data_IF_991164624771
#
_entry.id   IF_991164624771
#
_cell.length_a   1.000
_cell.length_b   1.000
_cell.length_c   1.000
_cell.angle_alpha   90.00
_cell.angle_beta   90.00
_cell.angle_gamma   90.00
#
_symmetry.space_group_name_H-M   'P 1'
#
loop_
_entity.id
_entity.type
_entity.pdbx_description
1 polymer ?
#
# COMPACT_ATOMS: atom_id res chain seq x y z
N UNK A 1 73.17 60.25 -52.58
CA UNK A 1 71.93 60.77 -52.42
C UNK A 1 70.81 59.35 -52.73
N UNK A 2 71.08 59.04 -54.05
CA UNK A 2 69.63 57.82 -54.63
C UNK A 2 70.40 56.79 -53.95
N UNK A 3 71.30 56.10 -53.63
CA UNK A 3 71.82 54.90 -53.07
C UNK A 3 71.51 54.37 -51.32
N UNK A 4 72.00 55.61 -51.06
CA UNK A 4 71.50 55.75 -49.36
C UNK A 4 70.22 56.00 -49.03
N UNK A 5 68.98 56.62 -50.02
CA UNK A 5 67.67 56.59 -49.96
C UNK A 5 66.82 55.24 -50.31
N UNK A 6 67.49 54.37 -51.12
CA UNK A 6 67.13 52.95 -51.97
C UNK A 6 67.35 52.27 -50.68
N UNK A 7 68.52 51.95 -50.04
CA UNK A 7 69.05 51.66 -49.01
C UNK A 7 68.05 51.21 -47.53
N UNK A 8 67.63 52.97 -47.43
CA UNK A 8 66.48 53.20 -46.07
C UNK A 8 65.36 52.75 -46.44
N UNK A 9 64.97 52.98 -47.85
CA UNK A 9 63.56 52.53 -48.66
C UNK A 9 63.70 50.94 -48.37
N UNK A 10 64.43 50.03 -48.72
CA UNK A 10 64.68 48.50 -48.74
C UNK A 10 64.24 48.20 -47.10
N UNK A 11 64.47 48.87 -45.87
CA UNK A 11 65.05 48.41 -44.30
C UNK A 11 63.39 48.63 -43.91
N UNK A 12 63.29 49.90 -44.78
CA UNK A 12 61.42 50.26 -44.16
C UNK A 12 60.77 49.19 -44.44
N UNK A 13 60.84 48.66 -45.87
CA UNK A 13 59.76 47.73 -46.34
C UNK A 13 59.99 46.29 -45.83
N UNK A 14 61.47 45.63 -45.28
CA UNK A 14 61.76 44.88 -44.68
C UNK A 14 60.71 44.90 -43.37
N UNK A 15 61.53 46.21 -42.81
CA UNK A 15 60.28 46.24 -41.38
C UNK A 15 59.02 46.02 -41.22
N UNK A 16 58.99 46.36 -42.33
CA UNK A 16 56.83 46.32 -41.97
C UNK A 16 56.90 45.00 -42.81
N UNK A 17 57.30 44.60 -43.68
CA UNK A 17 56.55 43.00 -44.29
C UNK A 17 56.99 42.17 -43.05
N UNK A 18 57.92 42.19 -41.63
CA UNK A 18 58.26 41.64 -40.27
C UNK A 18 56.60 42.10 -39.56
N UNK A 19 56.99 43.66 -39.13
CA UNK A 19 55.02 43.99 -38.55
C UNK A 19 53.83 43.13 -39.16
N UNK A 20 53.96 42.78 -40.31
CA UNK A 20 53.14 42.90 -40.85
C UNK A 20 52.72 40.91 -40.52
N UNK A 21 53.71 40.63 -40.15
CA UNK A 21 54.21 39.29 -40.24
C UNK A 21 53.74 39.09 -38.68
N UNK A 22 53.79 39.56 -37.59
CA UNK A 22 53.65 39.86 -36.54
C UNK A 22 52.14 40.43 -36.08
N UNK A 23 51.39 41.09 -37.11
CA UNK A 23 50.35 41.20 -36.86
C UNK A 23 49.68 40.08 -36.97
N UNK A 24 49.57 39.22 -37.91
CA UNK A 24 48.72 38.33 -38.19
C UNK A 24 48.98 37.10 -37.75
N UNK A 25 50.39 37.07 -37.20
CA UNK A 25 50.23 36.01 -35.75
C UNK A 25 49.43 36.32 -34.57
N UNK A 26 49.35 37.27 -34.53
CA UNK A 26 49.07 38.02 -33.03
C UNK A 26 47.35 37.81 -33.58
N UNK A 27 46.88 38.20 -34.43
CA UNK A 27 45.57 38.09 -35.18
C UNK A 27 44.58 36.43 -34.83
N UNK A 28 45.86 35.81 -35.17
CA UNK A 28 45.67 34.23 -35.17
C UNK A 28 45.63 33.46 -33.71
N UNK A 29 45.98 33.88 -33.14
CA UNK A 29 46.74 33.54 -31.67
C UNK A 29 45.41 33.80 -30.95
N UNK A 30 44.45 35.08 -31.31
CA UNK A 30 43.70 36.37 -30.72
C UNK A 30 42.21 35.11 -30.98
N UNK A 31 42.03 34.39 -31.95
CA UNK A 31 41.67 34.18 -32.69
C UNK A 31 41.12 32.10 -32.36
N UNK A 32 42.45 31.62 -32.12
CA UNK A 32 42.21 30.16 -30.94
C UNK A 32 41.97 30.88 -29.64
N UNK A 33 42.20 31.72 -28.90
CA UNK A 33 41.91 32.19 -27.97
C UNK A 33 40.28 32.27 -27.74
N UNK A 34 39.66 33.10 -28.60
CA UNK A 34 38.27 33.27 -28.25
C UNK A 34 37.92 31.84 -28.60
N UNK A 35 38.33 30.92 -29.64
CA UNK A 35 37.24 29.49 -29.98
C UNK A 35 37.84 29.07 -28.66
N UNK A 36 39.02 28.55 -28.33
CA UNK A 36 39.43 28.25 -26.93
C UNK A 36 38.35 28.44 -25.48
N UNK A 37 38.10 29.27 -25.34
CA UNK A 37 37.11 30.05 -24.96
C UNK A 37 35.35 29.94 -25.15
N UNK A 38 35.01 29.44 -26.33
CA UNK A 38 33.63 29.73 -26.27
C UNK A 38 33.54 27.90 -26.46
N UNK A 39 34.75 27.14 -26.94
CA UNK A 39 34.17 25.61 -26.25
C UNK A 39 34.38 25.01 -24.86
N UNK A 40 35.37 25.78 -23.83
CA UNK A 40 35.13 25.87 -22.51
C UNK A 40 33.79 26.06 -21.83
N UNK A 41 33.23 27.04 -22.72
CA UNK A 41 31.92 27.45 -22.38
C UNK A 41 30.87 26.37 -22.00
N UNK A 42 30.91 26.12 -23.79
CA UNK A 42 29.87 24.82 -24.59
C UNK A 42 30.05 24.00 -22.99
N UNK A 43 31.73 23.17 -22.74
CA UNK A 43 31.50 22.35 -21.88
C UNK A 43 31.21 22.63 -20.72
N UNK A 44 31.39 23.84 -19.73
CA UNK A 44 30.61 24.32 -18.45
C UNK A 44 28.71 23.69 -19.03
N UNK A 45 28.87 24.67 -19.60
CA UNK A 45 27.13 24.60 -20.26
C UNK A 45 26.64 23.04 -20.19
N UNK A 46 26.90 22.25 -20.55
CA UNK A 46 26.94 20.57 -20.79
C UNK A 46 26.61 20.37 -19.39
N UNK A 47 28.27 20.66 -18.83
CA UNK A 47 28.43 19.91 -17.48
C UNK A 47 27.51 20.38 -16.24
N UNK A 48 26.83 21.58 -16.61
CA UNK A 48 25.63 22.75 -15.80
C UNK A 48 24.76 21.55 -16.16
N UNK A 49 24.12 21.58 -17.26
CA UNK A 49 23.05 20.47 -17.73
C UNK A 49 22.87 19.56 -17.11
N UNK A 50 23.71 18.83 -17.56
CA UNK A 50 23.74 17.21 -16.66
C UNK A 50 23.72 17.35 -15.35
N UNK A 51 24.63 18.06 -14.52
CA UNK A 51 24.22 18.08 -13.14
C UNK A 51 22.96 17.94 -12.81
N UNK A 52 22.01 19.40 -13.66
CA UNK A 52 21.02 19.74 -12.96
C UNK A 52 20.36 18.48 -13.18
N UNK A 53 20.30 17.58 -14.15
CA UNK A 53 19.34 16.46 -14.87
C UNK A 53 19.60 15.20 -13.61
N UNK A 54 20.64 15.14 -13.45
CA UNK A 54 21.01 14.30 -12.19
C UNK A 54 20.43 14.09 -11.19
N UNK A 55 20.20 15.60 -10.33
CA UNK A 55 20.04 16.23 -9.49
C UNK A 55 18.45 16.44 -9.43
N UNK A 56 17.67 16.62 -10.42
CA UNK A 56 15.96 16.20 -10.73
C UNK A 56 16.28 14.41 -10.50
N UNK A 57 16.54 13.94 -11.01
CA UNK A 57 16.49 12.82 -11.17
C UNK A 57 16.59 12.24 -9.36
N UNK A 58 17.52 12.10 -8.77
CA UNK A 58 17.60 11.67 -7.38
C UNK A 58 16.64 12.62 -6.49
N UNK A 59 16.09 13.74 -6.75
CA UNK A 59 14.58 14.40 -5.98
C UNK A 59 13.74 13.66 -6.27
N UNK A 60 13.38 13.20 -7.57
CA UNK A 60 12.14 12.47 -7.95
C UNK A 60 12.28 10.54 -7.42
N UNK A 61 13.51 10.25 -7.39
CA UNK A 61 13.39 9.11 -6.57
C UNK A 61 13.43 9.07 -5.16
N UNK A 62 13.85 9.61 -4.33
CA UNK A 62 13.76 10.39 -3.00
C UNK A 62 12.50 10.49 -2.62
N UNK A 63 11.32 11.19 -3.31
CA UNK A 63 10.12 11.65 -3.12
C UNK A 63 8.93 10.42 -3.84
N UNK A 64 9.62 9.26 -4.43
CA UNK A 64 8.76 8.29 -4.54
C UNK A 64 9.13 7.27 -3.42
N UNK A 65 10.11 7.19 -3.06
CA UNK A 65 10.50 6.22 -1.55
C UNK A 65 9.85 7.12 -0.45
N UNK A 66 9.36 7.55 -0.37
CA UNK A 66 8.96 9.13 0.62
C UNK A 66 7.32 8.29 0.67
N UNK A 67 6.63 8.70 -0.49
CA UNK A 67 5.43 8.40 -1.12
C UNK A 67 5.22 6.85 -1.08
N UNK A 68 6.52 6.00 -1.03
CA UNK A 68 5.93 4.43 -0.58
C UNK A 68 5.76 4.46 0.59
N UNK A 69 6.83 4.97 1.49
CA UNK A 69 6.74 4.69 3.20
C UNK A 69 5.57 5.17 3.51
N UNK A 70 4.77 6.28 3.48
CA UNK A 70 3.57 6.84 3.50
C UNK A 70 2.48 6.06 3.16
N UNK A 71 2.59 5.30 2.27
CA UNK A 71 1.49 4.43 1.85
C UNK A 71 1.73 2.87 2.96
N UNK A 72 3.23 2.59 3.05
CA UNK A 72 3.28 1.50 3.74
C UNK A 72 2.54 1.64 5.49
N UNK A 73 2.79 2.93 6.29
CA UNK A 73 2.26 3.41 7.21
C UNK A 73 0.65 3.72 7.37
N UNK A 74 0.05 4.23 6.17
CA UNK A 74 -1.49 4.09 6.27
C UNK A 74 -1.89 2.58 6.02
N UNK A 75 -1.23 1.45 5.17
CA UNK A 75 -1.90 0.29 5.63
C UNK A 75 -1.69 -0.27 6.37
N UNK A 76 -0.79 -0.54 6.70
CA UNK A 76 -0.41 -0.82 8.58
C UNK A 76 -1.30 -0.22 9.58
N UNK A 77 -1.09 1.14 9.83
CA UNK A 77 -2.44 0.93 10.23
C UNK A 77 -3.64 0.76 10.27
N UNK A 78 -4.33 0.56 8.87
CA UNK A 78 -5.49 -0.36 8.75
C UNK A 78 -5.65 -1.36 8.92
N UNK A 79 -4.43 -2.00 8.71
CA UNK A 79 -4.40 -3.48 9.54
C UNK A 79 -4.48 -4.16 10.51
N UNK A 80 -3.79 -3.13 11.13
CA UNK A 80 -3.69 -2.78 13.08
C UNK A 80 -5.15 -2.63 13.32
N UNK A 81 -6.08 -1.49 12.78
CA UNK A 81 -7.37 -1.31 12.98
C UNK A 81 -7.95 -2.59 12.89
N UNK A 82 -8.08 -3.35 11.70
CA UNK A 82 -8.66 -4.16 11.30
C UNK A 82 -8.50 -5.89 12.12
N UNK A 83 -7.34 -5.97 12.37
CA UNK A 83 -6.64 -6.88 13.29
C UNK A 83 -7.60 -6.50 14.88
N UNK A 84 -7.95 -5.25 15.49
CA UNK A 84 -8.47 -4.75 16.57
C UNK A 84 -9.50 -5.56 16.71
N UNK A 85 -11.28 -5.13 15.29
CA UNK A 85 -11.98 -5.74 15.18
C UNK A 85 -11.99 -7.07 15.23
N UNK A 86 -11.11 -8.05 14.35
CA UNK A 86 -10.89 -9.42 14.43
C UNK A 86 -10.92 -9.91 16.21
N UNK A 87 -9.97 -9.41 16.56
CA UNK A 87 -10.13 -9.79 17.95
C UNK A 87 -10.78 -9.28 18.69
N UNK A 88 -12.00 -8.66 18.57
CA UNK A 88 -12.94 -8.69 19.06
C UNK A 88 -14.19 -9.35 18.75
N UNK A 89 -14.19 -9.33 17.49
CA UNK A 89 -15.53 -10.54 17.12
C UNK A 89 -14.88 -12.04 17.16
N UNK A 90 -13.86 -11.96 17.64
CA UNK A 90 -13.60 -13.99 17.50
C UNK A 90 -13.68 -13.69 19.36
N UNK A 91 -13.68 -12.68 20.20
CA UNK A 91 -14.24 -12.62 21.73
C UNK A 91 -15.82 -13.08 21.69
N UNK A 92 -16.36 -12.46 20.48
CA UNK A 92 -17.42 -12.40 20.99
C UNK A 92 -18.58 -13.50 20.27
N UNK A 93 -17.23 -14.00 19.06
CA UNK A 93 -17.60 -15.79 18.88
C UNK A 93 -18.06 -17.01 19.85
N UNK A 94 -16.72 -16.54 20.81
CA UNK A 94 -16.43 -17.18 21.63
C UNK A 94 -17.51 -17.18 23.31
N UNK A 95 -18.47 -16.41 23.28
CA UNK A 95 -19.34 -16.12 23.81
C UNK A 95 -20.37 -16.31 23.28
N UNK A 96 -21.15 -16.49 21.97
CA UNK A 96 -22.22 -16.52 21.10
C UNK A 96 -21.80 -18.07 21.03
N UNK A 97 -20.72 -18.85 20.85
CA UNK A 97 -20.69 -20.52 20.79
C UNK A 97 -21.03 -21.03 22.48
N UNK A 98 -21.35 -20.16 23.10
CA UNK A 98 -21.73 -20.55 25.00
C UNK A 98 -23.25 -20.41 25.10
N UNK A 99 -23.84 -19.02 23.96
CA UNK A 99 -25.31 -18.94 24.06
C UNK A 99 -25.67 -20.23 23.58
N UNK A 100 -25.08 -20.40 21.95
CA UNK A 100 -25.48 -21.70 21.22
C UNK A 100 -25.34 -23.28 21.94
N UNK A 101 -24.89 -23.20 22.30
CA UNK A 101 -24.43 -24.44 23.33
C UNK A 101 -25.78 -25.06 24.32
N UNK A 102 -25.93 -24.09 24.96
CA UNK A 102 -27.31 -23.56 26.18
C UNK A 102 -28.11 -23.80 24.97
N UNK A 103 -28.76 -23.22 24.42
CA UNK A 103 -29.85 -22.62 23.71
C UNK A 103 -29.94 -24.10 23.06
N UNK A 104 -29.03 -25.24 22.33
CA UNK A 104 -29.04 -26.21 21.72
C UNK A 104 -29.47 -27.13 22.82
N UNK A 105 -29.12 -27.03 23.84
CA UNK A 105 -29.31 -27.79 25.52
C UNK A 105 -30.54 -27.65 25.72
N UNK A 106 -31.25 -26.73 25.46
CA UNK A 106 -32.67 -25.89 26.29
C UNK A 106 -33.68 -26.28 25.16
N UNK A 107 -32.94 -26.74 24.04
CA UNK A 107 -34.46 -27.01 23.05
C UNK A 107 -34.26 -28.51 23.01
N UNK A 108 -32.78 -29.52 23.43
CA UNK A 108 -32.97 -31.02 23.10
C UNK A 108 -34.19 -30.81 24.82
N UNK A 109 -33.94 -30.78 25.54
CA UNK A 109 -34.14 -31.04 27.31
C UNK A 109 -35.98 -31.01 26.94
N UNK A 110 -36.25 -29.55 26.35
CA UNK A 110 -37.80 -29.36 26.00
C UNK A 110 -38.31 -30.48 25.06
N UNK A 111 -37.78 -30.31 23.96
CA UNK A 111 -37.93 -31.79 22.82
C UNK A 111 -38.59 -33.22 23.38
N UNK A 112 -37.40 -33.65 24.45
CA UNK A 112 -37.35 -34.61 25.47
C UNK A 112 -38.99 -34.73 25.96
N UNK A 113 -39.21 -33.63 27.12
CA UNK A 113 -40.19 -33.07 27.92
C UNK A 113 -41.83 -33.52 26.76
N UNK A 114 -41.41 -32.63 25.70
CA UNK A 114 -42.68 -32.89 24.83
C UNK A 114 -42.76 -34.16 24.27
N UNK A 115 -42.14 -35.35 23.69
CA UNK A 115 -41.67 -36.49 23.36
C UNK A 115 -42.29 -37.25 25.05
N UNK A 116 -41.71 -37.18 26.31
CA UNK A 116 -42.26 -38.25 27.10
C UNK A 116 -44.28 -37.51 27.88
N UNK A 117 -44.65 -36.23 27.77
CA UNK A 117 -45.92 -35.85 27.44
C UNK A 117 -46.65 -36.26 26.44
N UNK A 118 -45.83 -36.13 25.08
CA UNK A 118 -47.40 -36.88 24.52
C UNK A 118 -47.37 -38.76 24.18
N UNK A 119 -45.93 -39.04 24.63
CA UNK A 119 -46.42 -40.62 25.09
C UNK A 119 -46.94 -40.71 26.29
N UNK A 120 -47.19 -39.94 27.27
CA UNK A 120 -48.41 -39.84 28.21
C UNK A 120 -49.57 -40.06 27.81
N UNK A 121 -50.13 -39.03 26.97
CA UNK A 121 -51.47 -38.48 26.38
C UNK A 121 -51.78 -39.65 25.21
N UNK A 122 -50.74 -40.16 24.58
CA UNK A 122 -50.78 -41.36 23.43
C UNK A 122 -51.25 -42.68 24.52
N UNK A 123 -51.29 -42.65 25.89
CA UNK A 123 -51.95 -43.86 26.63
C UNK A 123 -53.11 -43.69 26.80
N UNK A 124 -53.29 -42.14 27.13
CA UNK A 124 -54.82 -42.05 27.78
C UNK A 124 -55.20 -40.80 26.60
N UNK A 125 -55.36 -41.16 25.69
CA UNK A 125 -55.74 -39.68 24.65
C UNK A 125 -56.88 -38.88 25.16
N UNK A 126 -58.06 -39.67 25.81
CA UNK A 126 -58.70 -38.70 26.06
C UNK A 126 -58.79 -37.90 27.33
N UNK A 127 -58.13 -38.02 27.91
CA UNK A 127 -57.32 -37.09 29.51
C UNK A 127 -57.25 -35.48 28.74
N UNK A 128 -58.27 -34.65 28.97
CA UNK A 128 -58.22 -33.42 28.77
C UNK A 128 -57.16 -32.23 29.45
N UNK A 129 -56.34 -33.22 30.39
CA UNK A 129 -55.43 -32.37 31.38
C UNK A 129 -54.07 -32.37 30.51
N UNK A 130 -54.10 -34.16 30.21
CA UNK A 130 -52.77 -34.63 29.33
C UNK A 130 -52.71 -33.86 28.08
N UNK A 131 -53.49 -34.03 27.83
CA UNK A 131 -53.77 -32.81 26.01
C UNK A 131 -53.07 -31.69 26.07
N UNK A 132 -53.85 -30.90 27.36
CA UNK A 132 -53.57 -29.56 27.88
C UNK A 132 -51.72 -29.47 27.87
N UNK A 133 -51.12 -30.29 28.88
CA UNK A 133 -49.96 -30.62 28.97
C UNK A 133 -48.93 -31.01 27.84
N UNK A 134 -49.08 -32.17 27.48
CA UNK A 134 -48.53 -32.24 25.91
C UNK A 134 -48.70 -31.08 24.69
N UNK A 135 -49.78 -30.34 24.83
CA UNK A 135 -50.03 -29.18 23.92
C UNK A 135 -48.33 -28.58 24.21
N UNK A 136 -48.61 -27.84 25.85
CA UNK A 136 -47.70 -26.97 26.13
C UNK A 136 -46.82 -26.88 25.73
N UNK A 137 -45.90 -28.23 25.98
CA UNK A 137 -44.69 -28.50 25.82
C UNK A 137 -44.32 -28.92 24.58
N UNK A 138 -45.07 -28.89 23.61
CA UNK A 138 -44.77 -28.55 22.54
C UNK A 138 -44.53 -27.48 21.48
N UNK A 139 -45.08 -26.29 22.23
CA UNK A 139 -44.97 -24.75 22.27
C UNK A 139 -43.72 -24.59 22.75
N UNK A 140 -43.28 -25.12 23.88
CA UNK A 140 -42.54 -24.48 24.77
C UNK A 140 -40.76 -25.31 23.97
N UNK A 141 -41.07 -26.75 23.64
CA UNK A 141 -40.38 -26.99 22.31
C UNK A 141 -39.74 -26.76 21.59
N UNK A 142 -41.22 -25.87 20.65
CA UNK A 142 -40.82 -25.03 19.13
C UNK A 142 -40.49 -24.00 19.62
N UNK A 143 -40.54 -22.91 20.58
CA UNK A 143 -40.10 -22.11 21.15
C UNK A 143 -38.64 -21.94 21.57
N UNK A 144 -37.82 -22.96 21.89
CA UNK A 144 -36.58 -23.32 22.55
C UNK A 144 -35.80 -23.56 20.94
N UNK A 145 -36.29 -24.67 19.86
CA UNK A 145 -36.22 -24.75 18.81
C UNK A 145 -35.38 -23.80 18.01
N UNK A 146 -36.50 -22.64 18.33
CA UNK A 146 -36.45 -21.31 17.40
C UNK A 146 -35.61 -20.52 17.65
N UNK A 147 -35.08 -20.56 19.18
CA UNK A 147 -33.96 -19.91 19.68
C UNK A 147 -32.68 -20.62 19.43
N UNK A 148 -32.89 -21.56 19.51
CA UNK A 148 -31.42 -22.29 19.20
C UNK A 148 -31.24 -22.07 17.46
N UNK A 149 -32.24 -22.58 16.86
CA UNK A 149 -31.69 -21.90 15.25
C UNK A 149 -31.59 -20.39 15.39
N UNK A 150 -31.69 -19.82 15.81
CA UNK A 150 -31.82 -18.52 15.69
C UNK A 150 -30.11 -17.96 16.43
N UNK A 151 -29.54 -18.53 17.10
CA UNK A 151 -28.29 -18.26 18.37
C UNK A 151 -27.60 -18.81 17.14
N UNK A 152 -27.83 -20.31 16.82
CA UNK A 152 -27.04 -20.52 15.51
C UNK A 152 -26.76 -19.70 14.05
N UNK A 153 -27.67 -19.05 13.70
CA UNK A 153 -27.74 -17.90 12.60
C UNK A 153 -26.63 -16.57 12.86
N UNK A 154 -26.56 -16.26 14.14
CA UNK A 154 -25.56 -15.34 14.81
C UNK A 154 -24.54 -15.85 14.73
N UNK A 155 -24.10 -17.03 15.61
CA UNK A 155 -22.84 -17.54 14.79
C UNK A 155 -22.16 -17.32 14.31
N UNK A 156 -22.97 -18.11 12.85
CA UNK A 156 -22.65 -18.21 11.40
C UNK A 156 -22.71 -16.97 10.61
N UNK A 157 -23.07 -15.58 11.34
CA UNK A 157 -23.04 -14.02 10.48
C UNK A 157 -21.53 -14.11 11.18
N UNK A 158 -21.28 -14.17 12.53
CA UNK A 158 -19.98 -13.83 13.41
C UNK A 158 -18.68 -14.82 12.33
N UNK A 159 -18.99 -15.23 11.85
CA UNK A 159 -18.11 -16.61 11.44
C UNK A 159 -17.77 -15.92 9.93
N UNK A 160 -18.60 -15.55 9.43
CA UNK A 160 -18.57 -15.08 8.56
C UNK A 160 -17.92 -13.62 8.04
N UNK A 161 -18.16 -12.92 9.05
CA UNK A 161 -17.40 -11.87 8.86
C UNK A 161 -15.76 -11.72 9.32
N UNK A 162 -15.08 -12.75 10.41
CA UNK A 162 -14.38 -12.84 11.06
C UNK A 162 -13.90 -13.74 9.69
N UNK A 163 -14.42 -14.23 8.77
CA UNK A 163 -13.52 -14.52 7.80
C UNK A 163 -13.53 -13.95 6.42
N UNK A 164 -14.27 -12.90 5.97
CA UNK A 164 -14.40 -11.49 5.53
C UNK A 164 -13.37 -10.52 5.82
N UNK A 165 -13.37 -10.80 7.37
CA UNK A 165 -12.16 -9.45 7.59
C UNK A 165 -10.77 -10.54 8.21
N UNK A 166 -10.45 -11.78 8.03
CA UNK A 166 -9.13 -12.51 7.93
C UNK A 166 -8.48 -12.44 6.17
N UNK A 167 -9.54 -12.34 5.90
CA UNK A 167 -8.83 -12.50 4.07
C UNK A 167 -8.60 -11.10 3.54
N UNK A 168 -9.60 -9.56 4.08
CA UNK A 168 -8.61 -8.64 4.12
C UNK A 168 -7.70 -8.08 4.09
N UNK A 169 -7.55 -8.52 5.59
CA UNK A 169 -6.18 -8.14 6.31
C UNK A 169 -4.91 -9.19 5.87
N UNK A 170 -5.20 -10.62 5.42
CA UNK A 170 -4.07 -11.39 4.02
C UNK A 170 -3.84 -10.26 3.13
N UNK A 171 -5.11 -10.09 3.01
CA UNK A 171 -4.85 -9.38 1.01
C UNK A 171 -3.40 -7.46 1.65
N UNK A 172 -4.31 -7.34 2.80
CA UNK A 172 -3.32 -5.91 3.35
C UNK A 172 -1.85 -6.62 3.20
N UNK A 173 -1.61 -7.39 4.44
CA UNK A 173 -0.27 -7.89 4.20
C UNK A 173 0.72 -7.96 3.39
N UNK A 174 0.14 -8.87 2.35
CA UNK A 174 0.84 -9.32 1.12
C UNK A 174 1.31 -7.79 0.31
N UNK A 175 0.06 -6.80 0.11
CA UNK A 175 0.29 -5.45 -0.59
C UNK A 175 1.64 -4.88 0.43
N UNK A 176 1.29 -5.13 1.39
CA UNK A 176 2.50 -4.37 2.93
C UNK A 176 3.80 -4.80 2.54
N UNK A 177 4.20 -6.36 2.30
CA UNK A 177 5.31 -7.36 2.22
C UNK A 177 5.89 -6.41 0.69
N UNK A 178 4.83 -6.59 -0.16
CA UNK A 178 5.41 -5.81 -1.75
C UNK A 178 5.84 -4.88 -1.71
N UNK A 179 5.35 -3.89 -0.74
CA UNK A 179 5.69 -2.60 -0.61
C UNK A 179 6.98 -2.22 -0.01
N UNK A 180 7.07 -3.16 1.48
CA UNK A 180 8.21 -3.13 2.07
C UNK A 180 10.04 -3.96 1.25
N UNK A 181 9.55 -5.20 0.28
CA UNK A 181 10.24 -5.74 -0.26
C UNK A 181 10.97 -5.02 -1.37
N UNK A 182 10.55 -3.69 -2.20
CA UNK A 182 10.35 -2.42 -3.13
C UNK A 182 11.51 -1.51 -2.18
N UNK A 183 10.84 -1.40 -0.77
CA UNK A 183 11.94 -0.49 -0.27
C UNK A 183 13.05 -0.90 0.60
N UNK A 184 13.15 -2.76 0.82
CA UNK A 184 14.82 -3.13 0.77
C UNK A 184 15.48 -3.18 -0.53
N UNK A 185 15.17 -3.21 -1.31
CA UNK A 185 16.03 -3.31 -2.73
C UNK A 185 16.12 -2.29 -2.99
N UNK A 186 16.11 -0.60 -2.74
CA UNK A 186 16.31 0.58 -2.74
C UNK A 186 18.00 1.18 -1.76
#
# INVERSE_FOLDING_TARGET
ALFTFFLFAFTANAQLAEDSLKLTQFSEDSLKLTQFSEDSLKLIKKQAADSSKAAKRQKSDSLKVVRQIKDSIELSEKIVKQKKQLAQLELLLAEQQVAVKKDAENAQQAADENSRKASSLANDSQDRKLAKRASRSADDAKDSAEKARRSVNKQKNIEEDIRSLRSKIGKGEDKLNKIRNTLSVL
#
